data_IF_674576404742
#
_entry.id   IF_674576404742
#
_cell.length_a   1.000
_cell.length_b   1.000
_cell.length_c   1.000
_cell.angle_alpha   90.00
_cell.angle_beta   90.00
_cell.angle_gamma   90.00
#
_symmetry.space_group_name_H-M   'P 1'
#
loop_
_entity.id
_entity.type
_entity.pdbx_description
1 polymer ?
#
# COMPACT_ATOMS: atom_id res chain seq x y z
N UNK A 1 -13.37 -9.23 -6.47
CA UNK A 1 -12.14 -9.04 -5.36
C UNK A 1 -10.38 -8.82 -6.68
N UNK A 2 -9.81 -8.41 -6.10
CA UNK A 2 -8.51 -8.66 -6.66
C UNK A 2 -8.04 -10.00 -6.93
N UNK A 3 -7.45 -10.15 -7.88
CA UNK A 3 -7.04 -11.85 -8.77
C UNK A 3 -5.20 -11.92 -9.26
N UNK A 4 -5.30 -10.94 -9.89
CA UNK A 4 -3.54 -10.75 -10.19
C UNK A 4 -3.24 -9.55 -9.83
N UNK A 5 -2.12 -9.09 -9.92
CA UNK A 5 -1.37 -8.04 -9.84
C UNK A 5 0.11 -7.83 -10.66
N UNK A 6 -0.05 -7.53 -12.05
CA UNK A 6 1.40 -7.41 -13.39
C UNK A 6 2.12 -6.14 -13.04
N UNK A 7 3.46 -6.41 -12.57
CA UNK A 7 4.38 -5.30 -13.15
C UNK A 7 4.77 -5.47 -14.19
N UNK A 8 5.41 -4.42 -14.95
CA UNK A 8 6.14 -4.26 -15.85
C UNK A 8 7.17 -3.22 -16.23
N UNK A 9 8.33 -3.26 -15.95
CA UNK A 9 9.14 -2.08 -16.26
C UNK A 9 10.13 -2.62 -17.97
N UNK A 10 10.53 -1.31 -18.33
CA UNK A 10 11.21 -1.29 -19.29
C UNK A 10 12.68 -1.79 -19.08
N UNK A 11 13.70 -2.06 -20.21
CA UNK A 11 14.96 -2.24 -19.61
C UNK A 11 15.60 -1.24 -18.73
N UNK A 12 16.29 -2.24 -18.00
CA UNK A 12 17.46 -1.20 -17.02
C UNK A 12 15.99 -0.15 -16.19
N UNK A 13 14.98 -0.26 -15.83
CA UNK A 13 14.26 0.51 -15.22
C UNK A 13 13.43 -0.57 -14.16
N UNK A 14 12.50 -0.28 -13.21
CA UNK A 14 12.13 -1.16 -12.32
C UNK A 14 11.23 -0.78 -10.76
N UNK A 15 10.06 -1.22 -10.58
CA UNK A 15 9.43 -0.60 -9.51
C UNK A 15 10.62 -1.45 -7.98
N UNK A 16 11.13 -0.36 -7.40
CA UNK A 16 12.09 -1.88 -5.77
C UNK A 16 12.86 -2.40 -6.51
N UNK A 17 13.24 -2.62 -7.82
CA UNK A 17 14.46 -3.35 -8.22
C UNK A 17 13.18 -4.97 -9.01
N UNK A 18 12.09 -4.71 -9.01
CA UNK A 18 11.14 -5.22 -9.45
C UNK A 18 10.50 -5.16 -10.73
N UNK A 19 11.49 -5.65 -11.93
CA UNK A 19 11.46 -5.74 -13.39
C UNK A 19 10.35 -5.85 -14.18
N UNK A 20 9.41 -7.75 -14.03
CA UNK A 20 8.40 -8.16 -14.45
C UNK A 20 8.52 -9.15 -12.91
N UNK A 21 6.66 -9.29 -13.06
CA UNK A 21 6.35 -9.71 -11.92
C UNK A 21 4.79 -10.27 -11.78
N UNK A 22 4.51 -11.29 -11.87
CA UNK A 22 3.08 -11.61 -11.85
C UNK A 22 2.63 -12.23 -10.47
N UNK A 23 1.83 -11.21 -9.96
CA UNK A 23 1.40 -12.38 -8.38
C UNK A 23 -0.24 -12.84 -8.43
N UNK A 24 -0.65 -13.78 -8.76
CA UNK A 24 -2.07 -13.91 -8.04
C UNK A 24 -2.49 -14.22 -6.67
N UNK A 25 -3.64 -13.76 -6.42
CA UNK A 25 -4.15 -13.70 -5.06
C UNK A 25 -5.51 -14.88 -5.39
N UNK A 26 -5.17 -15.38 -4.39
CA UNK A 26 -6.13 -16.94 -3.84
C UNK A 26 -7.06 -16.51 -2.52
N UNK A 27 -8.16 -16.33 -2.61
CA UNK A 27 -9.32 -15.65 -1.69
C UNK A 27 -9.25 -17.23 -1.25
N UNK A 28 -9.70 -17.24 0.70
CA UNK A 28 -10.11 -15.82 1.27
C UNK A 28 -8.46 -15.46 1.75
N UNK A 29 -7.21 -16.59 1.74
CA UNK A 29 -6.18 -15.90 2.33
C UNK A 29 -4.70 -16.61 1.41
N UNK A 30 -4.51 -14.99 1.30
CA UNK A 30 -2.98 -15.54 0.15
C UNK A 30 -1.74 -15.01 1.37
N UNK A 31 -0.30 -16.09 0.86
CA UNK A 31 0.53 -15.47 2.09
C UNK A 31 1.75 -15.40 0.29
N UNK A 32 2.45 -14.70 0.50
CA UNK A 32 3.93 -14.69 0.27
C UNK A 32 5.08 -14.63 0.51
N UNK A 33 5.44 -15.93 0.28
CA UNK A 33 7.07 -16.44 0.96
C UNK A 33 8.14 -15.88 -0.09
N UNK A 34 9.23 -15.60 0.24
CA UNK A 34 10.66 -15.32 -0.15
C UNK A 34 11.73 -15.20 0.51
N UNK A 35 12.92 -14.74 0.08
CA UNK A 35 14.03 -13.77 0.79
C UNK A 35 13.61 -12.27 0.73
N UNK A 36 14.60 -11.76 1.77
CA UNK A 36 14.66 -10.66 1.83
C UNK A 36 14.70 -10.00 0.68
N UNK A 37 14.10 -8.59 0.16
CA UNK A 37 14.16 -8.06 -0.96
C UNK A 37 13.75 -8.62 -2.29
N UNK A 38 13.26 -9.55 -1.96
CA UNK A 38 12.36 -10.32 -3.37
C UNK A 38 10.77 -9.56 -4.19
N UNK A 39 10.61 -8.39 -3.29
CA UNK A 39 9.46 -7.55 -3.82
C UNK A 39 7.77 -8.40 -2.70
N UNK A 40 8.08 -8.77 -2.03
CA UNK A 40 7.01 -8.99 -1.27
C UNK A 40 5.97 -7.79 -0.57
N UNK A 41 6.72 -7.23 -0.08
CA UNK A 41 6.23 -5.95 0.66
C UNK A 41 5.64 -4.71 -0.70
N UNK A 42 6.09 -4.93 -1.78
CA UNK A 42 5.66 -4.18 -3.06
C UNK A 42 4.18 -4.74 -3.29
N UNK A 43 4.45 -5.93 -3.31
CA UNK A 43 2.97 -6.61 -3.74
C UNK A 43 2.35 -6.23 -2.92
N UNK A 44 2.14 -6.16 -1.35
CA UNK A 44 1.14 -5.96 -0.45
C UNK A 44 1.21 -4.72 -1.00
N UNK A 45 2.06 -3.64 -0.92
CA UNK A 45 1.43 -2.31 -1.31
C UNK A 45 0.78 -1.93 -2.33
N UNK A 46 1.12 -2.63 -3.49
CA UNK A 46 0.24 -2.79 -4.48
C UNK A 46 -1.22 -3.31 -5.11
N UNK A 47 -1.05 -4.44 -3.79
CA UNK A 47 -2.52 -4.64 -3.27
C UNK A 47 -3.43 -3.65 -2.84
N UNK A 48 -2.86 -2.80 -1.70
CA UNK A 48 -3.62 -1.92 -0.85
C UNK A 48 -4.15 -0.70 -1.80
N UNK A 49 -3.21 -0.48 -3.25
CA UNK A 49 -3.33 0.66 -3.99
C UNK A 49 -4.40 0.20 -5.07
N UNK A 50 -5.03 -1.36 -4.90
CA UNK A 50 -5.83 -1.39 -6.02
C UNK A 50 -7.27 -0.99 -5.95
N UNK A 51 -7.40 -0.73 -4.52
CA UNK A 51 -8.69 -0.17 -4.20
C UNK A 51 -8.32 1.51 -3.94
N UNK A 52 -9.51 2.45 -4.44
CA UNK A 52 -9.87 3.12 -3.55
C UNK A 52 -10.95 3.45 -2.49
N UNK A 53 -10.35 4.47 -1.76
CA UNK A 53 -11.32 4.21 -0.15
C UNK A 53 -12.76 4.05 -0.18
N UNK A 54 -13.42 3.71 0.76
CA UNK A 54 -14.28 3.84 0.75
C UNK A 54 -15.36 4.32 1.85
N UNK A 55 -16.32 5.45 1.09
CA UNK A 55 -17.15 5.89 2.43
C UNK A 55 -17.63 5.13 3.69
N UNK A 56 -16.93 6.27 4.50
CA UNK A 56 -17.53 5.37 6.11
C UNK A 56 -16.31 4.75 6.59
N UNK A 57 -15.45 4.32 5.75
CA UNK A 57 -14.50 3.64 6.36
C UNK A 57 -12.93 4.24 6.02
N UNK A 58 -12.12 4.67 7.61
CA UNK A 58 -11.39 5.22 7.39
C UNK A 58 -10.09 4.24 8.41
N UNK A 59 -8.86 3.83 7.79
CA UNK A 59 -7.56 3.02 7.60
C UNK A 59 -7.12 3.68 8.32
N UNK A 60 -6.20 3.18 9.37
CA UNK A 60 -5.24 3.72 10.50
C UNK A 60 -4.33 4.51 9.95
N UNK A 61 -3.58 4.50 8.94
CA UNK A 61 -2.44 4.83 8.39
C UNK A 61 -2.40 5.69 6.95
N UNK A 62 -4.16 6.27 6.20
CA UNK A 62 -4.52 6.12 5.16
C UNK A 62 -4.40 7.89 5.33
N UNK A 63 -4.12 8.72 4.10
CA UNK A 63 -4.91 9.85 4.10
C UNK A 63 -6.06 10.00 4.09
N UNK A 64 -6.69 10.92 4.64
CA UNK A 64 -8.45 11.42 4.97
C UNK A 64 -8.74 12.69 4.07
N UNK A 65 -9.81 12.01 3.88
CA UNK A 65 -10.90 12.65 2.67
C UNK A 65 -12.02 13.20 3.54
N UNK A 66 -11.97 14.70 3.44
CA UNK A 66 -12.88 15.02 4.91
C UNK A 66 -13.84 15.82 3.77
N UNK A 67 -14.05 15.86 2.93
CA UNK A 67 -14.70 16.97 1.95
C UNK A 67 -15.41 16.27 0.88
N UNK A 68 -15.68 14.26 1.10
CA UNK A 68 -16.18 13.93 -0.17
C UNK A 68 -17.89 13.60 0.17
N UNK A 69 -18.76 13.52 -1.38
CA UNK A 69 -20.22 13.91 -1.37
C UNK A 69 -20.59 13.05 -0.51
N UNK A 70 -20.09 11.61 -0.60
CA UNK A 70 -20.54 10.65 0.02
C UNK A 70 -20.16 10.43 1.62
N UNK A 71 -19.71 11.23 2.05
CA UNK A 71 -19.12 11.24 3.56
C UNK A 71 -17.22 10.87 3.30
N UNK A 72 -16.77 10.98 4.56
CA UNK A 72 -15.57 10.72 4.74
C UNK A 72 -15.03 9.64 4.77
N UNK A 73 -13.75 9.51 4.16
CA UNK A 73 -13.06 8.01 4.28
C UNK A 73 -11.39 8.36 3.79
N UNK A 74 -10.70 7.04 4.46
CA UNK A 74 -9.43 6.78 4.22
C UNK A 74 -8.99 6.37 2.97
N UNK A 75 -8.08 7.11 2.38
CA UNK A 75 -7.52 6.31 1.08
C UNK A 75 -5.94 6.19 1.38
N UNK A 76 -5.13 5.13 0.50
CA UNK A 76 -3.48 5.03 -0.07
C UNK A 76 -3.37 5.77 -1.49
N UNK A 77 -2.18 6.59 -1.59
CA UNK A 77 -1.40 6.87 -2.53
C UNK A 77 -0.32 6.54 -2.97
N UNK A 78 0.35 6.52 -4.01
CA UNK A 78 1.52 5.87 -4.45
C UNK A 78 2.37 6.41 -3.56
N UNK A 79 2.19 7.46 -2.88
CA UNK A 79 3.61 8.67 -2.68
C UNK A 79 3.61 7.70 -0.88
N UNK A 80 2.56 7.50 -0.60
CA UNK A 80 2.73 6.52 1.02
C UNK A 80 2.96 5.36 0.86
N UNK A 81 3.55 4.54 0.08
CA UNK A 81 4.26 3.67 0.04
C UNK A 81 5.49 3.62 -0.81
N UNK A 82 5.54 4.47 -2.16
CA UNK A 82 6.59 4.33 -3.27
C UNK A 82 7.44 5.98 -3.13
N UNK A 83 8.11 6.20 -1.43
CA UNK A 83 8.79 7.66 -1.32
C UNK A 83 10.46 7.15 -2.51
N UNK A 84 10.63 8.47 -3.29
CA UNK A 84 11.85 7.61 -4.03
C UNK A 84 13.18 8.51 -3.41
N UNK A 85 14.20 7.73 -2.89
CA UNK A 85 15.35 8.11 -2.28
C UNK A 85 16.46 8.08 -3.51
N UNK A 86 17.59 8.69 -3.03
CA UNK A 86 18.63 9.07 -3.45
C UNK A 86 19.30 7.82 -4.15
N UNK A 87 19.71 7.41 -5.25
CA UNK A 87 20.30 6.12 -5.84
C UNK A 87 18.96 4.79 -6.26
N UNK A 88 17.20 5.40 -6.03
CA UNK A 88 16.54 4.18 -6.62
C UNK A 88 16.61 4.27 -8.00
N UNK A 89 16.41 3.13 -8.73
CA UNK A 89 16.23 2.85 -10.38
C UNK A 89 15.46 3.73 -10.94
N UNK A 90 15.52 4.27 -12.07
CA UNK A 90 14.20 5.06 -12.57
C UNK A 90 13.00 4.08 -12.77
N UNK A 91 12.15 4.44 -12.49
CA UNK A 91 10.74 3.79 -12.33
C UNK A 91 9.62 4.34 -13.93
N UNK A 92 10.35 5.11 -14.41
CA UNK A 92 9.61 5.73 -15.73
C UNK A 92 9.73 4.38 -16.53
N UNK A 93 8.45 4.47 -17.12
CA UNK A 93 7.68 3.41 -18.48
C UNK A 93 7.77 2.33 -17.33
N UNK A 94 7.49 2.38 -16.19
CA UNK A 94 6.70 1.10 -15.08
C UNK A 94 5.09 1.13 -15.41
N UNK A 95 4.52 -0.51 -15.83
CA UNK A 95 3.51 -0.11 -15.75
C UNK A 95 2.76 -1.16 -14.81
N UNK A 96 1.89 -1.00 -14.13
CA UNK A 96 1.08 -2.12 -12.86
C UNK A 96 -0.29 -2.06 -13.82
N UNK A 97 -0.64 -3.42 -13.80
CA UNK A 97 -2.43 -3.75 -14.05
C UNK A 97 -2.83 -4.87 -13.08
N UNK A 98 -3.78 -4.36 -12.25
CA UNK A 98 -4.69 -5.22 -11.36
C UNK A 98 -5.76 -5.59 -12.15
N UNK A 99 -6.02 -6.97 -12.17
CA UNK A 99 -6.92 -7.85 -12.38
C UNK A 99 -8.20 -8.12 -11.31
N UNK A 100 -9.42 -8.15 -11.74
CA UNK A 100 -10.14 -8.46 -11.08
C UNK A 100 -11.15 -9.63 -11.13
N UNK A 101 -11.79 -10.27 -10.32
CA UNK A 101 -12.91 -11.46 -10.44
C UNK A 101 -13.98 -10.93 -11.05
N UNK A 102 -14.00 -10.13 -11.52
CA UNK A 102 -15.45 -9.51 -12.56
C UNK A 102 -15.35 -9.50 -13.55
N UNK A 103 -13.68 -9.44 -14.04
CA UNK A 103 -12.98 -9.14 -15.54
C UNK A 103 -12.38 -7.77 -15.34
N UNK A 104 -12.93 -7.13 -14.56
CA UNK A 104 -12.53 -5.43 -14.48
C UNK A 104 -10.79 -5.22 -14.16
N UNK A 105 -10.26 -4.61 -15.16
CA UNK A 105 -8.73 -4.57 -15.52
C UNK A 105 -8.12 -3.18 -15.44
N UNK A 106 -7.63 -2.74 -14.50
CA UNK A 106 -6.93 -1.39 -14.35
C UNK A 106 -5.65 -1.17 -14.79
N UNK A 107 -5.01 -0.51 -15.34
CA UNK A 107 -3.75 -0.52 -15.97
C UNK A 107 -3.54 0.97 -15.38
N UNK A 108 -2.42 1.28 -14.95
CA UNK A 108 -1.67 2.58 -14.44
C UNK A 108 -0.14 2.42 -15.07
N UNK A 109 0.61 3.66 -15.49
CA UNK A 109 2.02 4.00 -16.06
C UNK A 109 2.23 4.86 -15.69
N UNK A 110 3.88 4.81 -14.97
CA UNK A 110 4.63 6.30 -14.49
C UNK A 110 5.21 6.87 -16.07
N UNK A 111 4.84 7.74 -16.31
CA UNK A 111 5.56 8.11 -17.82
C UNK A 111 6.61 8.87 -17.38
N UNK A 112 6.53 9.67 -16.13
CA UNK A 112 7.78 10.97 -15.92
C UNK A 112 7.88 10.68 -14.36
N UNK A 113 7.75 12.01 -13.47
CA UNK A 113 7.52 11.77 -12.25
C UNK A 113 5.82 11.59 -11.54
N UNK A 114 5.26 11.64 -12.26
CA UNK A 114 3.19 10.85 -12.51
C UNK A 114 3.27 9.85 -12.61
N UNK A 115 2.23 8.91 -11.47
CA UNK A 115 1.43 8.17 -12.02
C UNK A 115 0.32 8.42 -13.01
N UNK A 116 0.38 8.03 -14.50
CA UNK A 116 -0.52 8.73 -15.04
C UNK A 116 -1.79 7.54 -15.57
N UNK A 117 -2.93 7.81 -16.13
CA UNK A 117 -3.58 6.78 -16.60
C UNK A 117 -4.87 6.20 -15.40
N UNK A 118 -4.69 6.69 -14.53
CA UNK A 118 -5.82 6.48 -13.57
C UNK A 118 -7.18 5.74 -14.09
N UNK A 119 -7.64 4.39 -14.86
CA UNK A 119 -9.01 4.45 -14.60
C UNK A 119 -9.32 4.59 -12.89
N UNK A 120 -10.25 4.36 -12.82
CA UNK A 120 -11.33 4.90 -11.53
C UNK A 120 -11.19 3.46 -10.59
N UNK A 121 -10.47 3.47 -9.48
CA UNK A 121 -10.26 2.32 -8.87
C UNK A 121 -11.62 1.59 -8.02
N UNK A 122 -11.85 0.65 -7.97
CA UNK A 122 -13.24 0.13 -7.39
C UNK A 122 -12.86 0.49 -5.71
N UNK A 123 -13.96 1.19 -5.23
CA UNK A 123 -14.25 1.32 -3.78
C UNK A 123 -14.42 0.17 -2.82
N UNK A 124 -13.18 0.22 -2.13
CA UNK A 124 -13.72 -0.84 -0.93
C UNK A 124 -12.85 -0.43 0.36
N UNK A 125 -13.61 -1.08 1.43
CA UNK A 125 -12.38 -0.54 2.52
C UNK A 125 -11.32 -1.72 2.76
N UNK A 126 -9.74 -1.00 2.79
CA UNK A 126 -8.61 -1.81 2.34
C UNK A 126 -7.91 -1.27 4.32
N UNK A 127 -7.57 -1.88 5.09
CA UNK A 127 -6.42 -1.32 5.99
C UNK A 127 -5.23 -2.03 5.32
N UNK A 128 -4.12 -1.46 5.68
CA UNK A 128 -2.54 -1.58 5.50
C UNK A 128 -1.78 -2.10 6.72
N UNK A 129 -1.70 -3.14 7.01
CA UNK A 129 -0.64 -3.27 8.70
C UNK A 129 0.24 -3.44 8.08
N UNK A 130 1.28 -2.21 8.68
CA UNK A 130 2.68 -2.59 8.15
C UNK A 130 3.83 -2.90 9.46
N UNK A 131 4.83 -3.68 9.13
CA UNK A 131 5.78 -4.24 9.86
C UNK A 131 5.42 -3.42 11.52
N UNK A 132 5.42 -1.78 11.08
CA UNK A 132 5.66 -1.06 12.64
C UNK A 132 4.61 -1.12 13.46
N UNK A 133 3.48 -1.80 13.34
CA UNK A 133 2.28 -2.68 14.18
C UNK A 133 2.41 -3.75 15.29
N UNK A 134 3.54 -4.44 14.53
CA UNK A 134 4.28 -5.71 15.38
C UNK A 134 5.63 -5.36 16.11
N UNK A 135 6.02 -3.98 15.89
CA UNK A 135 7.16 -3.91 16.66
C UNK A 135 6.62 -3.39 18.21
N UNK A 136 7.27 -3.42 19.13
CA UNK A 136 7.15 -3.02 20.40
C UNK A 136 7.61 -1.64 20.46
N UNK A 137 6.82 -0.61 20.89
CA UNK A 137 7.26 0.79 20.96
C UNK A 137 8.39 1.47 21.90
N UNK A 138 8.77 0.27 22.41
CA UNK A 138 10.26 0.80 22.67
C UNK A 138 11.12 0.75 21.49
N UNK A 139 11.16 -0.29 20.16
CA UNK A 139 11.94 -0.62 19.04
C UNK A 139 11.68 0.40 18.64
N UNK A 140 10.64 1.10 17.93
CA UNK A 140 9.76 2.09 17.63
C UNK A 140 10.51 3.35 17.41
N UNK A 141 10.72 3.08 19.11
CA UNK A 141 11.68 4.69 19.56
C UNK A 141 13.62 4.41 18.73
N UNK A 142 13.57 3.49 18.79
CA UNK A 142 15.10 3.17 18.35
C UNK A 142 15.45 3.75 16.93
N UNK A 143 14.40 3.33 15.86
CA UNK A 143 13.66 3.18 14.71
C UNK A 143 14.11 4.57 14.70
N UNK A 144 13.19 5.43 14.76
CA UNK A 144 12.73 6.59 14.53
C UNK A 144 13.89 7.95 14.76
N UNK A 145 14.93 7.33 15.91
CA UNK A 145 16.22 7.98 16.21
C UNK A 145 17.02 8.07 15.37
N UNK A 146 17.39 6.28 14.74
CA UNK A 146 18.41 6.52 13.30
C UNK A 146 17.91 6.99 12.04
N UNK A 147 16.46 6.34 11.97
CA UNK A 147 16.25 7.40 10.32
C UNK A 147 15.86 8.60 10.28
N UNK A 148 15.78 9.44 11.40
CA UNK A 148 15.12 11.01 11.63
C UNK A 148 13.84 10.97 10.96
N UNK A 149 13.08 10.36 11.17
CA UNK A 149 11.21 9.95 10.37
C UNK A 149 10.84 10.91 11.97
N UNK A 150 10.09 11.94 11.52
CA UNK A 150 9.45 12.88 12.74
C UNK A 150 7.90 12.27 12.36
N UNK A 151 7.81 11.09 12.78
CA UNK A 151 5.71 10.63 12.44
C UNK A 151 6.05 10.23 14.09
N UNK A 152 4.85 11.06 14.72
CA UNK A 152 4.18 11.17 16.23
C UNK A 152 3.83 10.20 16.07
N UNK A 153 3.77 9.22 17.36
CA UNK A 153 3.05 8.09 17.61
C UNK A 153 1.72 8.03 17.79
N UNK A 154 0.90 7.74 17.08
CA UNK A 154 -0.71 7.56 17.48
C UNK A 154 -1.06 6.64 18.26
N UNK A 155 -0.42 6.70 19.52
CA UNK A 155 -0.96 6.08 20.59
C UNK A 155 -1.99 6.29 20.91
N UNK A 156 -2.84 5.94 20.56
CA UNK A 156 -4.81 5.85 21.11
C UNK A 156 -4.57 5.25 22.25
N UNK A 157 -4.69 5.47 23.11
CA UNK A 157 -4.61 4.46 24.81
C UNK A 157 -6.13 3.59 24.23
N UNK A 158 -5.82 2.16 23.92
CA UNK A 158 -7.11 1.15 24.52
C UNK A 158 -8.41 2.32 24.70
N UNK A 159 -9.15 2.08 23.91
CA UNK A 159 -10.73 2.64 24.87
C UNK A 159 -11.09 1.44 26.27
N UNK A 160 -11.42 2.35 27.13
CA UNK A 160 -11.55 1.38 28.35
C UNK A 160 -12.92 -0.18 28.12
N UNK A 161 -13.33 0.19 26.81
CA UNK A 161 -14.33 -0.82 26.78
C UNK A 161 -13.87 -1.79 25.89
N UNK A 162 -12.24 -1.81 25.24
CA UNK A 162 -11.47 -2.90 24.89
C UNK A 162 -11.10 -3.20 25.19
N UNK A 163 -10.23 -2.76 26.54
CA UNK A 163 -9.71 -3.26 27.87
C UNK A 163 -10.29 -3.88 28.77
N UNK A 164 -11.84 -4.37 28.51
CA UNK A 164 -12.65 -5.15 29.53
C UNK A 164 -13.15 -6.31 28.47
N UNK A 165 -12.66 -6.06 26.99
CA UNK A 165 -12.67 -7.64 26.10
C UNK A 165 -11.99 -8.66 26.58
N UNK A 166 -10.62 -8.40 27.07
CA UNK A 166 -9.03 -8.98 27.00
C UNK A 166 -9.27 -9.50 28.54
N UNK A 167 -9.53 -9.01 29.72
CA UNK A 167 -10.05 -9.82 30.80
C UNK A 167 -11.28 -10.59 31.15
#
# INVERSE_FOLDING_TARGET
LLRSIEVKAPVGNGLRGIKSLTAEFDFPVTFFAGQNGSGKSTILSLAALAYHGQPGFEPSNAKRWTSHPEGDFGYYTFQDFFHRGPGDSDVAGVEICWRFSNGKEIKIAKQSDKWMRYERRPSRPVEFIGLSRAIPAIELSALRSHFGIASSPVTQPLSASAVKRIS
#
